data_IF_547210629013
#
_entry.id   IF_547210629013
#
_cell.length_a   1.000
_cell.length_b   1.000
_cell.length_c   1.000
_cell.angle_alpha   90.00
_cell.angle_beta   90.00
_cell.angle_gamma   90.00
#
_symmetry.space_group_name_H-M   'P 1'
#
loop_
_entity.id
_entity.type
_entity.pdbx_description
1 polymer ?
#
# COMPACT_ATOMS: atom_id res chain seq x y z
N UNK A 1 22.23 27.86 20.97
CA UNK A 1 21.25 28.08 19.56
C UNK A 1 20.62 26.70 18.78
N UNK A 2 19.38 26.64 18.40
CA UNK A 2 18.27 25.83 17.95
C UNK A 2 18.70 25.62 16.24
N UNK A 3 19.29 24.69 15.75
CA UNK A 3 19.40 23.87 14.58
C UNK A 3 18.07 23.95 14.12
N UNK A 4 17.30 24.79 13.34
CA UNK A 4 16.29 24.39 12.51
C UNK A 4 16.24 23.66 11.44
N UNK A 5 15.80 22.34 11.64
CA UNK A 5 15.86 21.28 10.88
C UNK A 5 14.63 21.20 9.08
N UNK A 6 15.55 21.87 8.32
CA UNK A 6 14.23 22.46 7.20
C UNK A 6 14.02 20.77 6.57
N UNK A 7 12.34 20.77 6.99
CA UNK A 7 12.01 19.38 6.12
C UNK A 7 11.70 19.97 4.49
N UNK A 8 12.22 18.99 3.66
CA UNK A 8 12.54 19.18 2.10
C UNK A 8 10.85 18.71 1.83
N UNK A 9 10.19 20.17 0.99
CA UNK A 9 9.16 20.30 0.12
C UNK A 9 8.98 19.94 -1.10
N UNK A 10 8.66 18.38 -1.05
CA UNK A 10 8.40 17.51 -2.42
C UNK A 10 7.56 17.53 -3.09
N UNK A 11 6.83 17.41 -4.34
CA UNK A 11 5.86 17.68 -5.13
C UNK A 11 5.34 15.59 -5.33
N UNK A 12 3.92 15.55 -5.14
CA UNK A 12 3.29 14.55 -5.40
C UNK A 12 2.92 14.45 -7.13
N UNK A 13 3.39 12.97 -7.32
CA UNK A 13 2.86 12.95 -9.06
C UNK A 13 1.40 12.64 -9.01
N UNK A 14 1.11 13.20 -10.49
CA UNK A 14 -0.49 13.05 -11.02
C UNK A 14 -0.57 11.99 -11.11
N UNK A 15 -2.46 11.84 -10.45
CA UNK A 15 -2.04 10.13 -9.71
C UNK A 15 -2.76 8.87 -10.67
N UNK A 16 -2.60 8.15 -10.25
CA UNK A 16 -3.62 6.72 -10.40
C UNK A 16 -4.35 5.81 -9.49
N UNK A 17 -5.72 5.35 -9.54
CA UNK A 17 -6.27 5.87 -8.33
C UNK A 17 -7.49 4.40 -7.98
N UNK A 18 -8.01 4.12 -7.46
CA UNK A 18 -7.77 3.79 -6.24
C UNK A 18 -8.12 2.84 -5.60
N UNK A 19 -8.24 1.34 -4.79
CA UNK A 19 -8.23 0.68 -3.51
C UNK A 19 -9.03 0.45 -2.77
N UNK A 20 -9.92 -0.06 -2.97
CA UNK A 20 -10.77 -0.26 -1.19
C UNK A 20 -11.44 -1.80 -1.31
N UNK A 21 -10.79 -2.69 -0.44
CA UNK A 21 -11.28 -3.42 0.19
C UNK A 21 -12.63 -3.44 1.24
N UNK A 22 -13.24 -3.48 1.38
CA UNK A 22 -14.62 -3.87 2.18
C UNK A 22 -14.69 -5.62 2.59
N UNK A 23 -14.41 -6.18 3.37
CA UNK A 23 -14.64 -7.36 3.99
C UNK A 23 -15.95 -7.03 4.90
N UNK A 24 -16.92 -7.58 4.97
CA UNK A 24 -17.71 -7.43 6.17
C UNK A 24 -19.28 -7.91 5.68
N UNK A 25 -18.99 -9.68 5.65
CA UNK A 25 -20.09 -10.50 6.25
C UNK A 25 -21.89 -10.50 5.13
N UNK A 26 -22.37 -11.46 5.53
CA UNK A 26 -23.12 -12.24 4.67
C UNK A 26 -24.35 -12.25 5.47
N UNK A 27 -25.97 -11.75 4.58
CA UNK A 27 -27.16 -12.47 4.62
C UNK A 27 -27.96 -13.11 5.62
N UNK A 28 -28.79 -13.08 6.71
CA UNK A 28 -30.43 -12.73 5.49
C UNK A 28 -31.40 -12.13 6.75
N UNK A 29 -32.36 -11.70 5.68
CA UNK A 29 -33.76 -11.04 5.78
C UNK A 29 -34.12 -9.67 6.42
N UNK A 30 -34.92 -9.28 5.67
CA UNK A 30 -36.38 -9.67 5.53
C UNK A 30 -36.93 -8.45 4.08
N UNK A 31 -38.24 -8.85 3.85
CA UNK A 31 -39.35 -7.97 2.92
C UNK A 31 -40.05 -7.40 3.81
N UNK A 32 -40.31 -6.21 3.36
CA UNK A 32 -41.89 -5.68 3.76
C UNK A 32 -41.87 -4.10 2.81
N UNK A 33 -42.78 -4.18 2.00
CA UNK A 33 -43.28 -2.88 1.20
C UNK A 33 -44.03 -2.59 2.08
N UNK A 34 -43.90 -0.89 0.93
CA UNK A 34 -45.45 0.16 1.36
C UNK A 34 -45.12 1.22 0.54
N UNK A 35 -45.65 1.51 -0.24
CA UNK A 35 -46.07 3.04 -0.38
C UNK A 35 -45.25 3.67 -1.71
N UNK A 36 -45.49 4.10 -2.50
CA UNK A 36 -45.34 5.13 -3.67
C UNK A 36 -45.78 6.52 -2.93
N UNK A 37 -45.31 7.61 -3.49
CA UNK A 37 -45.76 8.53 -3.58
C UNK A 37 -45.03 9.54 -4.64
N UNK A 38 -45.87 10.81 -5.15
CA UNK A 38 -45.60 12.03 -5.83
C UNK A 38 -44.33 13.03 -5.36
N UNK A 39 -43.38 13.37 -5.83
CA UNK A 39 -42.92 14.55 -6.68
C UNK A 39 -42.14 14.95 -7.20
N UNK A 40 -41.46 15.70 -7.90
CA UNK A 40 -40.15 16.41 -8.37
C UNK A 40 -40.04 17.82 -8.66
N UNK A 41 -39.34 18.47 -9.11
CA UNK A 41 -38.49 18.67 -8.41
C UNK A 41 -37.64 20.08 -8.34
N UNK A 42 -36.92 20.52 -7.15
CA UNK A 42 -36.19 21.76 -6.93
C UNK A 42 -34.96 21.77 -6.42
N UNK A 43 -33.50 22.21 -6.82
CA UNK A 43 -32.37 22.86 -6.38
C UNK A 43 -31.42 23.16 -7.07
N UNK A 44 -30.97 24.34 -6.94
CA UNK A 44 -30.31 25.79 -7.39
C UNK A 44 -28.63 25.35 -7.24
N UNK A 45 -28.13 26.24 -7.99
CA UNK A 45 -26.66 26.71 -8.26
C UNK A 45 -25.27 25.56 -8.08
N UNK A 46 -24.95 25.59 -8.68
CA UNK A 46 -23.47 25.32 -9.19
C UNK A 46 -22.64 26.27 -8.48
N UNK A 47 -21.73 26.15 -7.85
CA UNK A 47 -19.94 26.66 -7.48
C UNK A 47 -19.27 26.13 -7.31
N UNK A 48 -18.18 26.49 -8.07
CA UNK A 48 -16.78 25.71 -8.68
C UNK A 48 -15.73 26.57 -7.63
N UNK A 49 -14.67 25.41 -7.39
CA UNK A 49 -13.60 25.60 -6.92
C UNK A 49 -12.89 24.58 -7.25
N UNK A 50 -11.55 24.35 -6.99
CA UNK A 50 -11.02 22.97 -8.17
C UNK A 50 -10.20 22.27 -7.36
N UNK A 51 -9.93 20.76 -7.96
CA UNK A 51 -9.83 19.69 -7.16
C UNK A 51 -8.15 19.38 -6.56
N UNK A 52 -8.28 18.85 -5.33
CA UNK A 52 -7.08 18.59 -4.83
C UNK A 52 -6.92 16.93 -5.34
N UNK A 53 -5.82 16.51 -5.49
CA UNK A 53 -5.79 14.81 -6.10
C UNK A 53 -5.91 14.15 -4.89
N UNK A 54 -6.65 13.08 -5.31
CA UNK A 54 -7.71 12.55 -4.35
C UNK A 54 -6.23 11.43 -3.39
N UNK A 55 -6.75 11.72 -2.26
CA UNK A 55 -5.72 10.95 -1.65
C UNK A 55 -6.31 9.20 -1.27
N UNK A 56 -5.69 7.71 -1.05
CA UNK A 56 -5.46 6.96 -1.28
C UNK A 56 -6.55 6.46 0.02
N UNK A 57 -7.53 6.89 0.91
CA UNK A 57 -7.67 6.44 2.02
C UNK A 57 -8.16 4.92 2.57
N UNK A 58 -7.36 3.88 2.36
CA UNK A 58 -7.77 2.61 3.14
C UNK A 58 -8.40 3.00 4.26
N UNK A 59 -10.21 3.05 4.19
CA UNK A 59 -10.44 2.66 5.78
C UNK A 59 -9.72 3.80 7.08
N UNK A 60 -9.71 4.91 6.79
CA UNK A 60 -8.67 6.14 7.54
C UNK A 60 -7.82 5.67 8.60
N UNK A 61 -7.21 4.42 7.92
CA UNK A 61 -5.93 3.75 8.52
C UNK A 61 -4.41 3.31 8.00
N UNK A 62 -4.37 2.67 7.16
CA UNK A 62 -3.00 2.78 6.15
C UNK A 62 -3.10 3.16 5.13
N UNK A 63 -1.93 2.83 4.31
CA UNK A 63 -2.04 3.73 2.73
C UNK A 63 -0.34 3.81 2.56
N UNK A 64 -0.43 3.92 0.55
CA UNK A 64 1.39 4.17 -0.13
C UNK A 64 0.80 4.95 -0.50
N UNK A 65 2.05 6.02 -1.64
CA UNK A 65 2.20 7.05 -2.35
C UNK A 65 3.37 6.87 -2.82
N UNK A 66 3.79 7.54 -3.90
CA UNK A 66 4.53 7.34 -5.16
C UNK A 66 5.13 8.85 -5.23
N UNK A 67 6.23 9.25 -4.56
CA UNK A 67 7.09 10.91 -4.78
C UNK A 67 8.27 10.48 -5.95
N UNK A 68 8.42 11.68 -6.38
CA UNK A 68 8.91 11.94 -7.60
C UNK A 68 10.35 12.46 -7.25
N UNK A 69 11.60 11.09 -7.65
CA UNK A 69 12.99 11.60 -7.32
C UNK A 69 13.78 11.61 -8.31
N UNK A 70 14.61 12.41 -8.66
CA UNK A 70 15.24 12.88 -10.01
C UNK A 70 15.71 11.69 -10.71
N UNK A 71 15.99 10.42 -10.61
CA UNK A 71 16.79 9.38 -11.10
C UNK A 71 15.78 8.17 -10.83
N UNK A 72 15.07 8.09 -9.46
CA UNK A 72 14.36 6.95 -8.95
C UNK A 72 12.81 7.33 -8.43
N UNK A 73 12.51 5.95 -7.78
CA UNK A 73 10.83 6.30 -6.87
C UNK A 73 11.66 6.06 -5.81
N UNK A 74 10.77 7.03 -4.93
CA UNK A 74 10.53 7.67 -3.36
C UNK A 74 8.99 6.73 -2.95
N UNK A 75 9.03 6.04 -2.75
CA UNK A 75 7.90 5.15 -1.83
C UNK A 75 7.36 5.88 -0.69
N UNK A 76 6.05 6.14 -0.13
CA UNK A 76 6.07 6.57 1.52
C UNK A 76 4.60 5.75 1.41
N UNK A 77 4.89 5.01 2.77
CA UNK A 77 4.08 3.74 3.07
C UNK A 77 3.28 4.24 5.12
N UNK A 78 2.22 4.65 5.38
CA UNK A 78 2.21 4.62 6.47
C UNK A 78 0.94 3.38 6.98
N UNK A 79 0.45 3.26 7.99
CA UNK A 79 -0.02 2.25 9.10
C UNK A 79 -0.55 3.05 10.50
N UNK A 80 -1.46 2.70 10.85
CA UNK A 80 -1.76 2.61 12.57
C UNK A 80 -1.48 1.97 14.11
N UNK A 81 -0.76 0.83 13.15
CA UNK A 81 0.31 -0.64 13.50
C UNK A 81 1.28 -0.66 12.40
N UNK A 82 2.32 -1.28 13.02
CA UNK A 82 3.59 -1.52 12.13
C UNK A 82 3.33 -3.25 11.25
N UNK A 83 2.16 -3.97 12.02
CA UNK A 83 1.72 -4.45 10.49
C UNK A 83 1.72 -4.03 9.38
N UNK A 84 0.35 -3.47 9.70
CA UNK A 84 -0.15 -2.41 8.89
C UNK A 84 1.03 -1.37 7.71
N UNK A 85 1.43 -0.93 8.45
CA UNK A 85 2.81 -0.09 7.89
C UNK A 85 3.60 -0.85 7.28
N UNK A 86 4.24 -2.23 7.40
CA UNK A 86 4.74 -3.31 6.10
C UNK A 86 3.61 -3.97 5.61
N UNK A 87 3.22 -4.32 5.83
CA UNK A 87 1.62 -4.92 4.52
C UNK A 87 1.71 -3.44 3.44
N UNK A 88 1.62 -2.28 3.89
CA UNK A 88 1.38 -1.22 3.12
C UNK A 88 3.21 -1.26 1.98
N UNK A 89 3.82 -1.22 2.64
CA UNK A 89 5.09 -1.67 2.42
C UNK A 89 5.44 -2.57 1.20
N UNK A 90 4.87 -3.49 1.50
CA UNK A 90 5.08 -4.74 0.45
C UNK A 90 4.55 -4.80 -0.78
N UNK A 91 2.95 -4.47 -0.48
CA UNK A 91 2.02 -3.88 -1.91
C UNK A 91 2.71 -2.89 -2.49
N UNK A 92 3.10 -2.03 -1.59
CA UNK A 92 3.03 -0.48 -2.44
C UNK A 92 4.32 -1.09 -3.71
N UNK A 93 5.29 -1.95 -3.68
CA UNK A 93 6.27 -2.29 -4.53
C UNK A 93 5.31 -2.67 -5.66
N UNK A 94 4.52 -3.84 -5.61
CA UNK A 94 3.83 -4.74 -6.46
C UNK A 94 2.68 -3.88 -7.14
N UNK A 95 1.83 -2.69 -6.27
CA UNK A 95 1.09 -1.37 -6.87
C UNK A 95 2.16 -0.20 -7.76
N UNK A 96 3.32 -0.52 -7.81
CA UNK A 96 3.99 0.27 -8.71
C UNK A 96 4.27 -0.53 -10.24
N UNK A 97 4.28 -1.61 -9.89
CA UNK A 97 4.40 -2.74 -11.26
C UNK A 97 3.48 -2.70 -11.80
N UNK A 98 2.24 -2.85 -11.40
CA UNK A 98 0.73 -3.12 -12.22
C UNK A 98 0.12 -2.58 -10.86
N UNK A 99 -1.43 -2.45 -11.54
CA UNK A 99 -2.94 -2.16 -11.33
C UNK A 99 -3.38 -3.35 -10.58
N UNK A 100 -3.05 -3.30 -9.07
CA UNK A 100 -3.46 -4.51 -8.67
C UNK A 100 -4.92 -4.89 -8.41
N UNK A 101 -6.06 -4.21 -8.75
CA UNK A 101 -7.20 -4.38 -9.15
C UNK A 101 -7.70 -5.48 -10.14
N UNK A 102 -6.59 -5.56 -10.92
CA UNK A 102 -6.50 -6.57 -11.89
C UNK A 102 -5.93 -7.60 -11.42
N UNK A 103 -5.34 -8.50 -10.71
CA UNK A 103 -4.46 -8.87 -9.94
C UNK A 103 -5.58 -9.72 -8.68
N UNK A 104 -5.83 -10.62 -8.57
CA UNK A 104 -6.89 -11.85 -8.22
C UNK A 104 -6.14 -12.81 -7.46
N UNK A 105 -6.16 -13.20 -5.84
CA UNK A 105 -6.18 -14.60 -5.59
C UNK A 105 -6.36 -15.66 -6.29
N UNK A 106 -5.16 -16.51 -6.39
CA UNK A 106 -5.05 -17.90 -7.52
C UNK A 106 -5.05 -18.59 -5.96
N UNK A 107 -6.23 -19.64 -6.37
CA UNK A 107 -6.16 -20.84 -5.45
C UNK A 107 -5.27 -21.66 -5.77
N UNK A 108 -4.84 -22.21 -6.68
CA UNK A 108 -3.58 -22.73 -6.97
C UNK A 108 -1.97 -22.73 -6.62
N UNK A 109 -2.28 -20.66 -6.44
CA UNK A 109 -0.97 -20.71 -5.70
C UNK A 109 -1.03 -21.02 -4.06
N UNK A 110 -2.26 -20.23 -3.90
CA UNK A 110 -2.37 -20.34 -2.34
C UNK A 110 -1.83 -19.18 -1.45
N UNK A 111 -1.74 -19.29 0.03
CA UNK A 111 -1.09 -18.26 0.27
C UNK A 111 -0.17 -18.45 0.44
N UNK A 112 1.07 -17.27 0.49
CA UNK A 112 2.37 -17.70 0.28
C UNK A 112 3.04 -16.95 1.85
N UNK A 113 4.21 -17.93 2.01
CA UNK A 113 4.39 -17.09 3.60
C UNK A 113 5.77 -16.37 3.49
N UNK A 114 6.12 -15.07 3.80
CA UNK A 114 7.07 -14.05 3.45
C UNK A 114 7.33 -13.75 4.88
N UNK A 115 8.71 -14.30 5.60
CA UNK A 115 9.60 -14.35 6.65
C UNK A 115 11.11 -13.36 6.19
N UNK A 116 11.09 -12.27 7.03
CA UNK A 116 12.08 -11.59 6.89
C UNK A 116 12.89 -11.83 8.88
N UNK A 117 14.06 -11.28 8.51
CA UNK A 117 15.09 -11.20 9.84
C UNK A 117 16.05 -9.76 9.40
N UNK A 118 15.76 -8.84 10.72
CA UNK A 118 17.18 -7.59 10.85
C UNK A 118 17.87 -7.93 12.15
N UNK A 119 19.03 -7.38 11.75
CA UNK A 119 19.69 -6.65 13.02
C UNK A 119 19.43 -5.79 13.67
N UNK A 120 18.63 -4.37 12.88
CA UNK A 120 17.63 -3.41 13.35
C UNK A 120 15.92 -3.21 12.50
N UNK A 121 15.64 -2.23 12.10
CA UNK A 121 14.02 -1.90 11.85
C UNK A 121 14.39 -1.39 10.32
N UNK A 122 15.57 -0.95 10.08
CA UNK A 122 16.39 -0.67 8.58
C UNK A 122 16.06 -1.79 7.88
N UNK A 123 17.13 -2.41 8.37
CA UNK A 123 17.21 -3.76 7.84
C UNK A 123 16.23 -4.45 7.65
N UNK A 124 15.56 -4.59 9.03
CA UNK A 124 14.69 -5.91 9.04
C UNK A 124 13.18 -5.21 7.59
N UNK A 125 12.84 -4.19 7.55
CA UNK A 125 12.47 -3.40 6.35
C UNK A 125 12.68 -3.74 4.80
N UNK A 126 14.19 -3.61 4.65
CA UNK A 126 14.71 -4.05 3.38
C UNK A 126 14.15 -5.24 3.06
N UNK A 127 15.02 -6.48 4.90
CA UNK A 127 14.73 -7.59 4.11
C UNK A 127 13.68 -8.05 3.74
N UNK A 128 12.65 -7.98 4.26
CA UNK A 128 11.11 -8.06 4.26
C UNK A 128 10.28 -7.17 2.24
N UNK A 129 10.81 -6.25 2.26
CA UNK A 129 10.69 -5.68 0.40
C UNK A 129 11.45 -6.50 -0.36
N UNK A 130 12.88 -7.25 0.09
CA UNK A 130 13.72 -8.14 -0.88
C UNK A 130 13.34 -9.02 -0.76
N UNK A 131 12.36 -9.60 0.20
CA UNK A 131 11.70 -11.30 0.09
C UNK A 131 10.55 -11.10 -0.54
N UNK A 132 10.04 -9.67 -0.64
CA UNK A 132 8.12 -9.40 -1.29
C UNK A 132 8.96 -9.35 -3.00
N UNK A 133 9.74 -8.82 -3.46
CA UNK A 133 10.24 -8.38 -4.48
C UNK A 133 10.58 -10.09 -5.30
N UNK A 134 11.16 -10.44 -4.15
CA UNK A 134 11.82 -12.19 -4.30
C UNK A 134 10.77 -12.85 -5.48
N UNK A 135 9.49 -12.82 -4.68
CA UNK A 135 8.42 -13.70 -5.40
C UNK A 135 7.70 -13.15 -6.75
N UNK A 136 7.98 -11.69 -7.00
CA UNK A 136 8.00 -11.33 -8.87
C UNK A 136 9.40 -11.68 -9.40
N UNK A 137 10.60 -11.84 -8.30
CA UNK A 137 11.97 -11.85 -9.37
C UNK A 137 11.89 -13.33 -9.63
N UNK A 138 11.52 -14.40 -8.94
CA UNK A 138 11.53 -15.83 -9.22
C UNK A 138 10.56 -16.23 -9.14
N UNK A 139 9.53 -16.08 -9.13
CA UNK A 139 8.28 -16.88 -9.67
C UNK A 139 7.01 -16.07 -10.54
N UNK A 140 7.76 -14.89 -10.49
CA UNK A 140 7.20 -13.42 -11.56
C UNK A 140 5.54 -13.85 -10.55
N UNK A 141 4.90 -13.81 -9.66
CA UNK A 141 3.86 -13.42 -8.27
C UNK A 141 3.86 -12.20 -8.26
N UNK A 142 2.64 -11.97 -8.48
CA UNK A 142 2.00 -10.15 -8.06
C UNK A 142 1.13 -10.55 -7.01
N UNK A 143 1.65 -9.87 -5.61
CA UNK A 143 0.54 -10.20 -4.79
C UNK A 143 -0.06 -8.65 -4.43
N UNK A 144 -1.87 -9.24 -4.64
CA UNK A 144 -2.62 -8.13 -4.25
C UNK A 144 -2.95 -8.07 -3.08
N UNK A 145 -2.91 -9.24 -2.10
CA UNK A 145 -3.47 -8.73 -0.47
C UNK A 145 -1.71 -8.99 -0.04
N UNK A 146 -2.01 -8.30 1.00
CA UNK A 146 -0.75 -9.15 2.44
C UNK A 146 -0.95 -9.15 3.70
N UNK A 147 -0.90 -9.92 4.42
CA UNK A 147 -1.33 -9.88 5.78
C UNK A 147 -0.44 -10.07 6.76
N UNK A 148 0.33 -8.97 7.47
CA UNK A 148 1.53 -9.00 8.69
C UNK A 148 0.94 -9.76 9.83
N UNK A 149 1.10 -11.23 9.97
CA UNK A 149 1.16 -11.87 10.83
C UNK A 149 1.51 -12.08 12.31
N UNK A 150 2.94 -11.58 12.28
CA UNK A 150 3.57 -11.25 13.31
C UNK A 150 4.73 -10.56 13.16
N UNK A 151 4.78 -9.66 13.95
CA UNK A 151 5.90 -8.84 14.26
C UNK A 151 6.96 -8.64 15.42
N UNK A 152 7.88 -8.30 15.78
CA UNK A 152 8.72 -8.46 16.83
C UNK A 152 9.98 -7.80 16.70
N UNK A 153 10.31 -6.33 17.78
CA UNK A 153 11.31 -5.23 17.73
C UNK A 153 12.04 -5.03 18.70
N UNK A 154 11.63 -5.69 19.59
CA UNK A 154 12.57 -5.60 20.90
C UNK A 154 13.25 -6.91 20.95
N UNK A 155 14.45 -6.70 20.61
CA UNK A 155 15.83 -7.70 20.72
C UNK A 155 15.98 -8.38 20.00
N UNK A 156 15.26 -8.83 19.02
CA UNK A 156 15.09 -9.58 17.47
C UNK A 156 13.80 -8.75 16.60
N UNK A 157 14.83 -8.35 15.33
CA UNK A 157 13.94 -7.95 14.35
C UNK A 157 13.43 -8.76 13.45
N UNK A 158 11.74 -9.16 13.43
CA UNK A 158 11.36 -10.18 12.76
C UNK A 158 10.41 -9.93 12.00
N UNK A 159 10.13 -10.36 11.46
CA UNK A 159 8.39 -10.48 10.61
C UNK A 159 8.28 -11.62 10.04
N UNK A 160 6.59 -12.03 10.36
CA UNK A 160 6.26 -13.14 8.93
C UNK A 160 4.90 -12.26 8.50
N UNK A 161 4.90 -12.85 7.19
CA UNK A 161 3.38 -12.30 6.40
C UNK A 161 3.38 -13.70 5.92
N UNK A 162 1.50 -13.25 5.33
CA UNK A 162 0.71 -14.04 4.10
C UNK A 162 0.53 -13.43 3.15
N UNK A 163 1.16 -13.56 2.16
CA UNK A 163 0.99 -12.51 0.72
C UNK A 163 -0.40 -13.92 -0.05
N UNK A 164 -1.06 -12.91 -1.29
CA UNK A 164 -2.19 -13.92 -1.81
C UNK A 164 -1.81 -12.90 -3.25
N UNK A 165 -2.04 -13.62 -4.17
CA UNK A 165 -1.95 -13.54 -5.67
C UNK A 165 -1.98 -14.43 -6.84
N UNK A 166 -1.56 -13.58 -8.00
CA UNK A 166 -1.29 -14.77 -9.21
C UNK A 166 -0.06 -14.14 -10.17
N UNK A 167 0.27 -15.34 -10.99
CA UNK A 167 0.80 -15.00 -11.63
C UNK A 167 0.93 -13.70 -12.78
N UNK A 168 1.58 -12.60 -13.10
CA UNK A 168 1.85 -12.23 -14.02
C UNK A 168 1.41 -12.16 -15.25
N UNK A 169 0.28 -11.42 -16.06
CA UNK A 169 -0.27 -11.80 -17.20
C UNK A 169 -0.06 -10.72 -17.71
N UNK A 170 0.42 -10.12 -18.50
CA UNK A 170 0.67 -9.52 -19.68
C UNK A 170 -0.61 -8.81 -20.72
N UNK A 171 -1.42 -10.17 -20.29
CA UNK A 171 -2.30 -9.92 -21.18
C UNK A 171 -3.70 -9.15 -20.47
N UNK A 172 -3.53 -9.42 -19.36
CA UNK A 172 -4.58 -8.89 -17.86
C UNK A 172 -4.21 -7.95 -17.02
N UNK A 173 -3.20 -8.00 -16.52
CA UNK A 173 -2.41 -6.94 -15.88
C UNK A 173 -2.00 -5.59 -16.58
N UNK A 174 -2.12 -4.46 -16.27
CA UNK A 174 -1.71 -3.32 -17.22
C UNK A 174 0.10 -3.43 -17.14
N UNK A 175 0.62 -3.37 -17.95
CA UNK A 175 2.45 -3.12 -17.54
C UNK A 175 2.78 -1.62 -17.07
N UNK A 176 2.85 -1.47 -15.74
CA UNK A 176 3.80 -0.71 -15.32
C UNK A 176 5.19 -0.64 -15.67
N UNK A 177 5.78 -0.06 -14.18
CA UNK A 177 7.46 -0.20 -14.30
C UNK A 177 7.82 -1.30 -13.27
N UNK A 178 9.09 -2.08 -13.68
CA UNK A 178 9.21 -3.21 -12.64
C UNK A 178 10.42 -2.34 -12.05
N UNK A 179 10.59 -3.34 -10.98
CA UNK A 179 11.54 -2.73 -10.03
C UNK A 179 12.56 -3.84 -9.52
N UNK A 180 13.78 -3.29 -9.85
CA UNK A 180 14.69 -4.18 -9.97
C UNK A 180 15.25 -4.20 -8.26
N UNK A 181 15.37 -2.99 -7.66
CA UNK A 181 16.23 -3.54 -6.58
C UNK A 181 15.62 -2.65 -5.30
N UNK A 182 15.32 -2.96 -3.60
CA UNK A 182 15.20 -1.89 -2.57
C UNK A 182 16.69 -1.16 -2.60
N UNK A 183 16.91 -0.27 -2.14
CA UNK A 183 18.16 0.50 -1.36
C UNK A 183 17.76 1.13 0.02
N UNK A 184 18.61 1.15 0.14
CA UNK A 184 18.63 2.02 2.06
C UNK A 184 19.03 3.35 1.89
N UNK A 185 19.15 4.23 0.15
CA UNK A 185 19.55 5.27 0.13
C UNK A 185 17.71 6.18 0.66
N UNK A 186 17.98 7.25 1.49
CA UNK A 186 17.12 8.18 2.08
C UNK A 186 16.21 7.17 2.64
N UNK A 187 16.12 5.77 3.48
CA UNK A 187 15.59 5.50 4.08
C UNK A 187 15.14 5.63 5.59
N UNK A 188 13.96 6.02 5.81
CA UNK A 188 13.62 6.47 6.88
C UNK A 188 12.33 6.04 7.43
N UNK A 189 12.14 5.78 9.36
CA UNK A 189 11.08 4.84 9.58
C UNK A 189 11.14 6.27 10.64
N UNK A 190 10.07 6.37 10.56
CA UNK A 190 9.38 7.54 11.61
C UNK A 190 7.69 7.13 12.70
N UNK A 191 7.87 7.53 13.81
CA UNK A 191 6.55 6.97 14.50
C UNK A 191 6.18 8.28 14.99
N UNK A 192 4.89 8.79 14.83
CA UNK A 192 4.59 10.20 14.66
C UNK A 192 4.02 10.06 16.62
N UNK A 193 3.46 11.02 17.15
CA UNK A 193 2.97 11.25 18.63
C UNK A 193 1.13 10.73 18.52
N UNK A 194 0.54 10.17 17.24
CA UNK A 194 -0.44 9.82 17.32
C UNK A 194 -0.06 8.65 17.26
N UNK A 195 0.63 7.66 16.91
CA UNK A 195 1.37 6.11 17.32
C UNK A 195 1.18 5.91 15.26
N UNK A 196 0.78 6.35 14.78
CA UNK A 196 0.94 6.39 13.22
C UNK A 196 2.41 5.87 12.75
N UNK A 197 2.75 5.24 11.64
CA UNK A 197 4.09 4.84 11.49
C UNK A 197 4.05 5.20 10.06
N UNK A 198 5.10 6.05 9.73
CA UNK A 198 5.54 5.94 8.34
C UNK A 198 6.71 5.74 8.09
N UNK A 199 7.00 4.96 6.71
CA UNK A 199 7.82 4.62 6.11
C UNK A 199 8.54 5.15 4.54
N UNK A 200 9.67 5.10 4.66
CA UNK A 200 10.72 5.93 3.33
C UNK A 200 11.27 5.33 2.88
N UNK A 201 11.17 5.01 1.84
CA UNK A 201 12.69 4.50 1.03
C UNK A 201 12.88 4.12 -0.63
N UNK A 202 13.68 4.08 -1.28
CA UNK A 202 13.76 4.26 -2.55
C UNK A 202 14.21 3.23 -3.42
N UNK A 203 13.30 3.19 -4.56
CA UNK A 203 13.74 1.56 -5.26
C UNK A 203 14.31 1.97 -6.37
N UNK A 204 15.00 1.46 -7.16
CA UNK A 204 15.66 1.20 -8.58
C UNK A 204 14.94 0.40 -9.55
N UNK A 205 14.48 1.16 -10.77
CA UNK A 205 13.22 1.40 -11.66
C UNK A 205 14.32 0.70 -12.99
#
# INVERSE_FOLDING_TARGET
MAEQTCSPHWKALPQRSIYANNLQDSIPTKQSECSEDDSAPDCISSKADDPISSIQQLGNSSGYEYLDHTADVQIHCWGNSWESAFAAAGLSLFGYMTDLKTVKPDPEIGSIHIQAQGHDLYSLLYKFLDECLFQYGANYIILCQLEVTRIQLDGLFLVEAIGQGEVFDTQRHPQGTEIKAITYSAMQITKEEGGQIHMYFIVDI
#
